data_IF_746736072737
#
_entry.id   IF_746736072737
#
_cell.length_a   1.000
_cell.length_b   1.000
_cell.length_c   1.000
_cell.angle_alpha   90.00
_cell.angle_beta   90.00
_cell.angle_gamma   90.00
#
_symmetry.space_group_name_H-M   'P 1'
#
loop_
_entity.id
_entity.type
_entity.pdbx_description
1 polymer ?
#
# COMPACT_ATOMS: atom_id res chain seq x y z
N UNK A 1 -20.06 -26.09 7.07
CA UNK A 1 -20.09 -25.09 6.40
C UNK A 1 -20.64 -25.07 4.62
N UNK A 2 -20.08 -25.83 4.15
CA UNK A 2 -20.73 -26.68 2.60
C UNK A 2 -22.03 -26.51 3.06
N UNK A 3 -22.35 -27.61 3.82
CA UNK A 3 -24.05 -27.34 3.95
C UNK A 3 -24.76 -26.07 3.76
N UNK A 4 -24.23 -24.97 4.92
CA UNK A 4 -24.84 -23.76 5.34
C UNK A 4 -24.78 -23.19 3.66
N UNK A 5 -24.12 -23.44 2.78
CA UNK A 5 -23.77 -22.80 1.53
C UNK A 5 -25.13 -23.08 0.43
N UNK A 6 -24.87 -24.97 0.37
CA UNK A 6 -26.31 -25.30 0.07
C UNK A 6 -27.79 -24.56 0.28
N UNK A 7 -27.73 -24.86 1.45
CA UNK A 7 -29.17 -24.04 2.21
C UNK A 7 -29.27 -22.60 2.06
N UNK A 8 -28.31 -22.10 1.67
CA UNK A 8 -28.61 -20.20 1.39
C UNK A 8 -28.91 -20.78 0.18
N UNK A 9 -28.23 -21.22 -0.82
CA UNK A 9 -28.33 -21.38 -2.40
C UNK A 9 -29.76 -22.10 -2.67
N UNK A 10 -30.80 -23.11 -1.99
CA UNK A 10 -31.64 -23.42 -2.10
C UNK A 10 -32.82 -23.00 -1.40
N UNK A 11 -32.47 -21.21 -0.96
CA UNK A 11 -33.85 -20.44 -0.12
C UNK A 11 -33.60 -19.55 -1.09
N UNK A 12 -35.49 -19.48 -0.75
CA UNK A 12 -36.29 -18.70 -1.17
C UNK A 12 -36.08 -17.38 -1.61
N UNK A 13 -35.57 -16.52 -0.90
CA UNK A 13 -34.81 -15.29 -0.56
C UNK A 13 -33.24 -15.46 -0.79
N UNK A 14 -33.12 -16.42 -1.72
CA UNK A 14 -31.19 -16.69 -2.48
C UNK A 14 -31.08 -15.10 -3.14
N UNK A 15 -31.94 -15.08 -4.88
CA UNK A 15 -31.83 -14.24 -5.44
C UNK A 15 -31.83 -12.30 -4.66
N UNK A 16 -32.33 -12.31 -3.84
CA UNK A 16 -32.49 -11.00 -3.70
C UNK A 16 -31.19 -10.65 -2.93
N UNK A 17 -30.88 -11.47 -1.88
CA UNK A 17 -29.84 -11.78 -0.95
C UNK A 17 -28.76 -11.25 -2.05
N UNK A 18 -28.60 -12.59 -2.69
CA UNK A 18 -27.25 -12.18 -4.32
C UNK A 18 -27.33 -10.87 -4.98
N UNK A 19 -28.21 -10.52 -5.09
CA UNK A 19 -28.16 -9.01 -5.40
C UNK A 19 -27.90 -7.67 -4.30
N UNK A 20 -28.08 -7.89 -3.37
CA UNK A 20 -28.01 -6.83 -2.40
C UNK A 20 -26.33 -7.63 -1.84
N UNK A 21 -25.90 -8.31 -2.05
CA UNK A 21 -24.02 -8.78 -1.85
C UNK A 21 -23.89 -8.37 -2.57
N UNK A 22 -24.04 -8.36 -4.16
CA UNK A 22 -23.49 -7.67 -5.46
C UNK A 22 -23.26 -6.41 -5.40
N UNK A 23 -24.78 -5.73 -5.02
CA UNK A 23 -24.77 -4.02 -4.82
C UNK A 23 -23.89 -3.41 -3.65
N UNK A 24 -22.92 -4.22 -2.69
CA UNK A 24 -21.91 -4.18 -2.55
C UNK A 24 -20.08 -4.66 -2.98
N UNK A 25 -20.29 -5.05 -4.04
CA UNK A 25 -19.34 -5.74 -4.90
C UNK A 25 -18.99 -6.89 -4.31
N UNK A 26 -19.93 -7.53 -3.33
CA UNK A 26 -19.56 -8.43 -2.75
C UNK A 26 -18.46 -9.00 -1.62
N UNK A 27 -18.93 -7.59 -0.85
CA UNK A 27 -18.07 -7.22 0.52
C UNK A 27 -18.42 -8.39 1.27
N UNK A 28 -16.79 -8.67 1.94
CA UNK A 28 -16.99 -10.18 2.44
C UNK A 28 -17.56 -10.05 4.20
N UNK A 29 -17.76 -8.86 4.46
CA UNK A 29 -18.08 -8.25 6.17
C UNK A 29 -19.22 -7.20 5.99
N UNK A 30 -19.78 -6.96 5.31
CA UNK A 30 -20.63 -6.07 4.46
C UNK A 30 -21.22 -5.52 5.99
N UNK A 31 -21.39 -3.84 6.13
CA UNK A 31 -21.82 -3.49 7.16
C UNK A 31 -23.43 -3.25 6.93
N UNK A 32 -24.35 -3.78 7.68
CA UNK A 32 -25.79 -4.02 7.98
C UNK A 32 -26.41 -2.94 8.38
N UNK A 33 -27.12 -1.89 7.63
CA UNK A 33 -27.81 -0.70 8.47
C UNK A 33 -29.62 -1.25 8.27
N UNK A 34 -30.17 -0.80 9.64
CA UNK A 34 -31.57 -0.79 9.54
C UNK A 34 -32.18 0.43 9.84
N UNK A 35 -33.25 1.04 9.13
CA UNK A 35 -33.93 2.85 8.99
C UNK A 35 -35.41 2.09 9.00
N UNK A 36 -36.42 2.84 9.45
CA UNK A 36 -37.71 3.18 8.94
C UNK A 36 -37.65 4.05 8.09
N UNK A 37 -38.95 4.00 7.67
CA UNK A 37 -39.64 5.30 6.51
C UNK A 37 -40.42 6.20 7.63
N UNK A 38 -41.03 6.84 7.23
CA UNK A 38 -42.19 7.81 7.89
C UNK A 38 -43.00 6.99 8.21
N UNK A 39 -43.58 5.21 7.16
CA UNK A 39 -45.12 4.81 7.53
C UNK A 39 -44.33 3.41 8.62
N UNK A 40 -43.08 3.21 9.33
CA UNK A 40 -42.64 2.73 10.14
C UNK A 40 -42.52 1.40 9.22
N UNK A 41 -41.78 1.26 8.01
CA UNK A 41 -41.30 0.11 7.30
C UNK A 41 -40.11 -0.25 7.41
N UNK A 42 -39.70 -0.80 7.90
CA UNK A 42 -38.30 -1.25 7.77
C UNK A 42 -37.46 -1.69 6.89
N UNK A 43 -36.74 -0.48 6.36
CA UNK A 43 -35.64 -0.81 5.36
C UNK A 43 -33.78 -1.36 6.08
N UNK A 44 -33.75 -2.41 5.19
CA UNK A 44 -32.25 -2.59 5.57
C UNK A 44 -31.23 -2.48 4.18
N UNK A 45 -29.64 -1.55 4.25
CA UNK A 45 -29.54 -1.27 3.80
C UNK A 45 -28.26 -2.06 3.91
N UNK A 46 -26.68 -2.40 2.74
CA UNK A 46 -25.52 -2.74 2.70
C UNK A 46 -24.93 -2.13 2.48
N UNK A 47 -23.57 -1.75 3.32
CA UNK A 47 -22.58 -0.73 3.17
C UNK A 47 -21.00 -1.28 3.15
N UNK A 48 -20.17 -0.89 2.36
CA UNK A 48 -19.04 -1.75 2.14
C UNK A 48 -18.00 -1.47 3.53
N UNK A 49 -17.27 -2.51 3.88
CA UNK A 49 -16.87 -2.72 5.34
C UNK A 49 -15.43 -1.69 5.03
N UNK A 50 -14.98 -1.47 3.84
CA UNK A 50 -13.80 -0.51 3.84
C UNK A 50 -12.64 -1.09 3.82
N UNK A 51 -12.65 -2.28 4.24
CA UNK A 51 -11.39 -2.68 4.87
C UNK A 51 -10.26 -2.99 4.23
N UNK A 52 -9.26 -2.56 4.38
CA UNK A 52 -7.95 -3.15 3.25
C UNK A 52 -6.93 -3.84 3.13
N UNK A 53 -7.33 -5.15 3.57
CA UNK A 53 -6.82 -5.97 4.17
C UNK A 53 -7.29 -7.32 2.99
N UNK A 54 -6.77 -7.59 1.78
CA UNK A 54 -7.41 -8.61 1.00
C UNK A 54 -7.76 -9.99 2.01
N UNK A 55 -6.76 -10.35 3.04
CA UNK A 55 -7.15 -11.45 3.83
C UNK A 55 -8.36 -11.76 4.48
N UNK A 56 -8.97 -10.19 4.44
CA UNK A 56 -10.26 -9.99 5.16
C UNK A 56 -11.16 -9.97 4.58
N UNK A 57 -11.28 -9.21 3.55
CA UNK A 57 -12.08 -8.75 2.46
C UNK A 57 -11.64 -8.51 1.08
N UNK A 58 -11.54 -9.57 0.17
CA UNK A 58 -10.92 -9.06 -1.29
C UNK A 58 -11.28 -8.02 -1.75
N UNK A 59 -12.94 -8.12 -1.74
CA UNK A 59 -13.44 -6.78 -2.83
C UNK A 59 -12.87 -5.61 -2.15
N UNK A 60 -13.19 -5.42 -1.18
CA UNK A 60 -12.65 -3.95 -0.93
C UNK A 60 -10.98 -3.40 -0.79
N UNK A 61 -10.62 -4.62 -0.52
CA UNK A 61 -8.99 -4.68 -0.55
C UNK A 61 -8.52 -4.13 -2.08
N UNK A 62 -9.81 -4.76 -3.32
CA UNK A 62 -9.48 -4.78 -4.49
C UNK A 62 -9.67 -3.27 -4.96
N UNK A 63 -10.62 -2.65 -4.42
CA UNK A 63 -11.31 -1.39 -4.50
C UNK A 63 -10.71 -0.35 -4.15
N UNK A 64 -9.94 -0.61 -2.72
CA UNK A 64 -8.75 0.17 -2.09
C UNK A 64 -7.68 0.59 -3.16
N UNK A 65 -7.02 -0.96 -3.55
CA UNK A 65 -5.63 -0.91 -4.08
C UNK A 65 -6.17 0.03 -5.60
N UNK A 66 -7.43 -0.08 -6.23
CA UNK A 66 -7.67 0.23 -7.94
C UNK A 66 -7.52 1.74 -7.13
N UNK A 67 -8.51 2.24 -5.96
CA UNK A 67 -8.22 3.90 -5.68
C UNK A 67 -7.09 4.47 -5.48
N UNK A 68 -6.12 3.55 -4.61
CA UNK A 68 -5.07 4.05 -4.54
C UNK A 68 -3.95 4.29 -6.18
N UNK A 69 -4.18 3.63 -6.47
CA UNK A 69 -4.23 3.56 -7.74
C UNK A 69 -4.04 4.81 -8.59
N UNK A 70 -5.34 5.48 -8.59
CA UNK A 70 -5.73 6.19 -9.42
C UNK A 70 -5.65 7.69 -8.42
N UNK A 71 -5.09 7.53 -7.41
CA UNK A 71 -4.50 8.48 -6.42
C UNK A 71 -2.84 8.94 -6.68
N UNK A 72 -1.94 8.06 -6.96
CA UNK A 72 -0.97 8.18 -7.22
C UNK A 72 -0.90 8.15 -8.83
N UNK A 73 -1.23 7.74 -9.67
CA UNK A 73 -0.95 7.73 -10.62
C UNK A 73 -1.77 9.22 -11.10
N UNK A 74 -2.93 10.10 -10.35
CA UNK A 74 -3.35 11.20 -10.82
C UNK A 74 -2.18 12.34 -10.46
N UNK A 75 -1.50 11.89 -9.30
CA UNK A 75 -0.78 13.06 -8.78
C UNK A 75 0.80 13.05 -10.04
N UNK A 76 0.62 11.82 -10.44
CA UNK A 76 2.06 11.30 -11.15
C UNK A 76 2.51 11.66 -12.62
N UNK A 77 1.03 11.12 -13.56
CA UNK A 77 0.92 11.71 -14.68
C UNK A 77 -0.21 12.70 -14.89
N UNK A 78 -0.87 13.37 -13.89
CA UNK A 78 -1.60 14.65 -14.46
C UNK A 78 -3.20 14.19 -15.48
N UNK A 79 -3.56 15.43 -15.87
CA UNK A 79 -4.80 14.72 -16.98
C UNK A 79 -5.90 14.01 -16.39
N UNK A 80 -6.05 13.89 -15.59
CA UNK A 80 -7.43 12.90 -14.92
C UNK A 80 -7.50 13.59 -13.50
N UNK A 81 -8.69 13.32 -12.66
CA UNK A 81 -9.72 13.73 -10.98
C UNK A 81 -8.95 15.06 -11.04
N UNK A 82 -9.20 16.18 -11.68
CA UNK A 82 -8.63 17.97 -11.24
C UNK A 82 -7.41 18.04 -11.18
N UNK A 83 -6.54 16.98 -11.79
CA UNK A 83 -5.04 17.40 -11.84
C UNK A 83 -4.57 17.95 -13.29
N UNK A 84 -3.37 18.92 -13.11
CA UNK A 84 -3.18 19.03 -14.67
C UNK A 84 -2.17 18.51 -15.15
N UNK A 85 -2.12 18.39 -16.67
CA UNK A 85 -1.25 17.46 -17.20
C UNK A 85 -0.12 17.97 -17.79
N UNK A 86 0.47 19.22 -17.05
CA UNK A 86 1.76 19.65 -16.75
C UNK A 86 2.39 18.98 -15.51
N UNK A 87 1.80 18.48 -14.84
CA UNK A 87 2.16 17.51 -13.67
C UNK A 87 3.55 16.36 -14.28
N UNK A 88 2.95 16.03 -15.44
CA UNK A 88 3.85 14.78 -15.84
C UNK A 88 5.25 15.35 -16.27
N UNK A 89 5.56 16.59 -16.38
CA UNK A 89 6.65 17.17 -16.28
C UNK A 89 7.53 17.54 -15.47
N UNK A 90 6.95 17.70 -14.55
CA UNK A 90 7.37 18.01 -12.91
C UNK A 90 8.41 17.26 -12.65
N UNK A 91 9.52 17.16 -12.17
CA UNK A 91 10.80 17.12 -11.40
C UNK A 91 10.00 15.47 -10.73
N UNK A 92 9.84 14.47 -10.43
CA UNK A 92 9.91 13.68 -9.87
C UNK A 92 10.82 12.10 -9.26
N UNK A 93 10.95 12.27 -8.09
CA UNK A 93 11.81 10.92 -7.46
C UNK A 93 10.78 10.20 -7.31
N UNK A 94 11.39 8.38 -7.07
CA UNK A 94 10.49 7.31 -7.03
C UNK A 94 12.14 7.16 -5.43
N UNK A 95 11.17 6.90 -4.31
CA UNK A 95 12.29 6.37 -3.52
C UNK A 95 12.12 5.21 -2.55
N UNK A 96 12.44 4.32 -2.25
CA UNK A 96 12.79 3.38 -1.11
C UNK A 96 13.67 3.59 -0.08
N UNK A 97 12.69 3.88 0.82
CA UNK A 97 13.61 3.89 2.39
C UNK A 97 13.03 2.75 3.24
N UNK A 98 14.71 1.85 3.44
CA UNK A 98 14.99 0.94 4.18
C UNK A 98 15.20 1.81 5.93
N UNK A 99 14.69 0.04 6.69
CA UNK A 99 15.18 0.39 7.81
C UNK A 99 16.69 -0.04 8.35
N UNK A 100 17.76 0.25 8.94
CA UNK A 100 19.06 -0.21 9.13
C UNK A 100 18.67 -1.85 9.50
N UNK A 101 19.71 -2.43 9.54
CA UNK A 101 20.13 -3.86 9.49
C UNK A 101 20.35 -4.00 11.30
N UNK A 102 19.22 -5.47 11.47
CA UNK A 102 19.61 -4.92 13.24
C UNK A 102 19.99 -6.70 13.21
N UNK A 103 20.50 -7.00 12.45
CA UNK A 103 21.19 -8.85 12.75
C UNK A 103 21.40 -8.99 10.92
N UNK A 104 21.92 -10.77 10.92
CA UNK A 104 21.83 -11.01 9.85
C UNK A 104 20.72 -12.08 9.58
N UNK A 105 19.97 -11.97 8.48
CA UNK A 105 18.53 -12.85 8.28
C UNK A 105 18.54 -13.11 6.89
N UNK A 106 17.66 -14.10 7.26
CA UNK A 106 17.58 -15.01 5.52
C UNK A 106 17.01 -14.35 4.60
N UNK A 107 17.38 -14.01 3.31
CA UNK A 107 16.63 -13.80 2.27
C UNK A 107 16.21 -14.53 0.95
N UNK A 108 14.96 -14.06 0.22
CA UNK A 108 15.15 -14.87 -0.68
C UNK A 108 16.34 -15.15 -2.04
N UNK A 109 16.48 -15.75 -2.77
CA UNK A 109 17.28 -15.60 -3.90
C UNK A 109 16.48 -15.04 -5.26
N UNK A 110 17.15 -14.34 -5.75
CA UNK A 110 16.55 -13.82 -7.52
C UNK A 110 16.62 -14.66 -8.55
N UNK A 111 15.50 -15.20 -9.13
CA UNK A 111 16.07 -16.21 -9.99
C UNK A 111 15.93 -15.43 -11.41
N UNK A 112 17.11 -14.97 -11.51
CA UNK A 112 16.89 -14.41 -13.32
C UNK A 112 18.28 -14.27 -13.63
N UNK A 113 19.56 -14.69 -13.06
CA UNK A 113 20.72 -14.65 -13.45
C UNK A 113 21.67 -16.41 -12.84
N UNK A 114 21.77 -17.12 -14.27
CA UNK A 114 22.35 -18.85 -13.85
C UNK A 114 23.29 -19.09 -12.57
N UNK A 115 23.75 -18.12 -12.13
CA UNK A 115 24.66 -18.25 -10.61
C UNK A 115 23.73 -18.71 -9.95
N UNK A 116 23.64 -19.64 -9.12
CA UNK A 116 22.93 -20.39 -8.26
C UNK A 116 23.03 -19.62 -6.61
N UNK A 117 22.45 -18.38 -6.86
CA UNK A 117 22.22 -17.63 -5.83
C UNK A 117 21.67 -18.04 -4.59
N UNK A 118 22.54 -18.19 -3.72
CA UNK A 118 22.26 -18.84 -2.31
C UNK A 118 21.74 -17.81 -1.51
N UNK A 119 20.93 -18.15 -0.44
CA UNK A 119 20.73 -17.22 0.72
C UNK A 119 21.24 -16.10 1.24
N UNK A 120 22.35 -16.30 1.68
CA UNK A 120 23.69 -15.79 2.22
C UNK A 120 24.84 -16.46 2.26
N UNK A 121 25.26 -15.83 0.81
CA UNK A 121 26.31 -16.75 0.25
C UNK A 121 27.51 -16.56 1.52
N UNK A 122 28.19 -17.28 1.97
CA UNK A 122 29.64 -17.35 2.60
C UNK A 122 30.76 -16.46 2.45
N UNK A 123 30.98 -15.86 1.29
CA UNK A 123 31.89 -15.25 0.57
C UNK A 123 31.33 -13.99 1.01
N UNK A 124 29.90 -13.52 0.88
CA UNK A 124 29.90 -11.73 0.56
C UNK A 124 29.98 -11.39 1.83
N UNK A 125 29.94 -11.52 3.14
CA UNK A 125 29.94 -11.07 4.27
C UNK A 125 29.97 -12.04 5.30
N UNK A 126 31.33 -12.39 5.76
CA UNK A 126 31.72 -12.73 6.87
C UNK A 126 32.36 -14.21 7.29
N UNK A 127 32.90 -14.39 6.00
CA UNK A 127 33.39 -15.47 5.76
C UNK A 127 32.67 -17.23 6.78
N UNK A 128 33.84 -17.92 6.90
CA UNK A 128 33.12 -18.75 8.24
C UNK A 128 33.14 -18.56 9.51
N UNK A 129 32.91 -17.04 9.91
CA UNK A 129 32.79 -16.61 10.84
C UNK A 129 31.96 -16.99 11.93
N UNK A 130 31.33 -17.50 12.80
CA UNK A 130 30.42 -17.78 13.71
C UNK A 130 30.74 -16.50 14.57
N UNK A 131 29.11 -16.87 14.78
CA UNK A 131 28.99 -15.48 16.19
C UNK A 131 29.20 -15.72 17.23
N UNK A 132 29.60 -14.88 18.11
CA UNK A 132 29.73 -15.37 19.75
C UNK A 132 29.05 -16.48 20.41
N UNK A 133 27.75 -16.96 20.04
CA UNK A 133 26.88 -18.00 20.14
C UNK A 133 27.06 -18.92 19.35
N UNK A 134 28.24 -18.86 18.71
CA UNK A 134 28.50 -20.25 17.96
C UNK A 134 27.77 -20.39 16.50
N UNK A 135 26.56 -19.74 16.43
CA UNK A 135 25.73 -19.83 14.96
C UNK A 135 26.39 -19.38 13.75
N UNK A 136 25.95 -19.93 12.67
CA UNK A 136 26.78 -19.52 11.29
C UNK A 136 25.72 -18.10 11.11
N UNK A 137 26.60 -17.26 10.34
CA UNK A 137 25.90 -16.35 9.68
C UNK A 137 25.77 -16.13 7.85
N UNK A 138 25.76 -17.48 7.78
CA UNK A 138 25.78 -17.77 6.32
C UNK A 138 24.52 -18.78 6.06
N UNK A 139 23.85 -19.05 4.73
CA UNK A 139 23.36 -19.60 4.34
C UNK A 139 23.28 -20.60 2.62
N UNK A 140 23.97 -21.46 2.72
CA UNK A 140 23.69 -21.78 1.74
C UNK A 140 22.58 -22.66 0.63
N UNK A 141 21.19 -22.41 1.34
CA UNK A 141 20.20 -22.83 1.39
C UNK A 141 20.17 -21.53 -0.20
N UNK A 142 18.98 -22.30 -1.39
CA UNK A 142 18.35 -21.30 -1.82
C UNK A 142 16.79 -21.47 -1.45
N UNK A 143 16.19 -19.76 -1.08
CA UNK A 143 14.92 -19.49 -0.68
C UNK A 143 14.07 -19.12 -1.19
N UNK A 144 13.03 -19.59 -1.85
CA UNK A 144 11.64 -18.73 -2.50
C UNK A 144 11.48 -17.44 -1.79
N UNK A 145 10.22 -16.58 -2.31
CA UNK A 145 10.33 -15.47 -1.45
C UNK A 145 9.20 -15.84 -0.63
N UNK A 146 8.14 -17.25 -0.51
CA UNK A 146 7.38 -17.85 -0.03
C UNK A 146 7.59 -19.00 1.29
N UNK A 147 9.00 -18.96 1.32
CA UNK A 147 9.94 -20.03 2.22
C UNK A 147 9.58 -18.93 3.65
N UNK A 148 9.46 -19.72 4.78
CA UNK A 148 8.61 -19.36 6.22
C UNK A 148 10.22 -19.01 6.38
N UNK A 149 11.63 -19.28 6.52
CA UNK A 149 12.83 -19.25 7.03
C UNK A 149 12.96 -17.27 6.35
N UNK A 150 12.67 -17.10 5.64
CA UNK A 150 13.01 -15.63 4.86
C UNK A 150 12.21 -15.00 5.85
N UNK A 151 13.62 -13.84 6.13
CA UNK A 151 13.07 -12.35 7.08
C UNK A 151 13.78 -13.14 8.17
N UNK A 152 13.70 -14.48 8.77
CA UNK A 152 14.03 -14.78 10.27
C UNK A 152 15.55 -14.56 10.31
N UNK A 153 16.40 -14.40 11.88
CA UNK A 153 17.20 -14.15 11.90
C UNK A 153 18.00 -15.36 12.00
N UNK A 154 19.48 -15.23 11.44
CA UNK A 154 20.12 -16.43 11.64
C UNK A 154 20.53 -16.98 13.01
N UNK A 155 20.63 -15.99 13.65
CA UNK A 155 21.04 -15.95 15.19
C UNK A 155 20.57 -15.15 15.87
N UNK A 156 19.03 -15.51 16.70
CA UNK A 156 17.81 -14.53 17.34
C UNK A 156 18.76 -14.37 18.60
N UNK A 157 19.77 -14.46 18.99
CA UNK A 157 20.31 -13.71 20.02
C UNK A 157 21.35 -12.32 19.41
N UNK A 158 21.91 -12.77 18.51
CA UNK A 158 22.25 -11.58 17.85
C UNK A 158 21.52 -10.06 17.05
N UNK A 159 20.38 -10.56 17.49
CA UNK A 159 19.35 -9.84 16.21
C UNK A 159 18.93 -8.61 17.44
N UNK A 160 19.46 -7.49 17.07
CA UNK A 160 18.89 -5.90 17.71
C UNK A 160 17.06 -6.29 17.72
N UNK A 161 16.62 -6.61 18.79
CA UNK A 161 15.39 -6.19 18.55
C UNK A 161 15.06 -4.98 19.44
N UNK A 162 15.43 -4.33 20.13
CA UNK A 162 15.01 -3.07 21.06
C UNK A 162 15.24 -1.96 20.03
N UNK A 163 15.93 -1.95 19.37
CA UNK A 163 16.62 -1.12 17.80
C UNK A 163 15.49 -1.06 16.55
N UNK A 164 15.27 -2.48 16.71
CA UNK A 164 14.40 -3.10 15.49
C UNK A 164 12.47 -2.40 16.07
N UNK A 165 12.24 -2.46 17.49
CA UNK A 165 10.90 -2.12 17.83
C UNK A 165 10.72 -0.37 17.81
N UNK A 166 11.69 0.26 18.19
CA UNK A 166 12.60 1.40 18.33
C UNK A 166 12.14 2.19 17.04
N UNK A 167 12.69 1.80 16.04
CA UNK A 167 13.04 2.23 14.90
C UNK A 167 11.60 2.19 14.15
N UNK A 168 10.61 1.21 14.51
CA UNK A 168 9.66 0.67 13.98
C UNK A 168 8.25 2.20 14.59
N UNK A 169 8.47 2.06 15.88
CA UNK A 169 7.82 2.72 16.73
C UNK A 169 8.08 4.38 16.09
N UNK A 170 9.39 4.75 16.19
CA UNK A 170 9.79 5.94 15.33
C UNK A 170 9.71 6.34 13.94
N UNK A 171 9.39 5.43 13.62
CA UNK A 171 9.51 5.49 11.72
C UNK A 171 8.38 6.52 11.25
N UNK A 172 7.34 6.74 11.85
CA UNK A 172 6.45 8.39 11.73
C UNK A 172 7.15 9.53 12.08
N UNK A 173 8.02 9.69 13.01
CA UNK A 173 9.02 11.05 13.15
C UNK A 173 9.88 11.44 12.51
N UNK A 174 10.69 9.99 12.55
CA UNK A 174 11.52 10.01 11.68
C UNK A 174 10.99 10.20 10.10
N UNK A 175 10.54 9.99 9.76
CA UNK A 175 9.52 10.30 7.73
C UNK A 175 9.04 11.97 8.78
N UNK A 176 8.73 12.18 9.77
CA UNK A 176 8.51 13.51 9.64
C UNK A 176 9.74 14.64 10.02
N UNK A 177 10.59 14.42 10.47
CA UNK A 177 12.43 14.36 10.17
C UNK A 177 12.86 14.47 8.63
N UNK A 178 12.50 13.58 8.04
CA UNK A 178 13.05 13.60 7.39
C UNK A 178 12.54 14.75 5.58
N UNK A 179 11.27 14.79 6.29
CA UNK A 179 10.63 16.13 5.14
C UNK A 179 10.90 17.56 5.39
N UNK A 180 11.21 17.07 6.86
CA UNK A 180 11.42 18.92 7.35
C UNK A 180 12.87 19.11 6.62
N UNK A 181 14.26 18.38 6.96
CA UNK A 181 15.28 18.21 6.02
C UNK A 181 15.44 17.99 5.00
N UNK A 182 14.72 17.71 3.75
CA UNK A 182 14.39 17.40 2.31
C UNK A 182 14.12 19.01 2.36
N UNK A 183 13.22 19.59 2.77
CA UNK A 183 12.50 21.06 2.70
C UNK A 183 13.82 22.11 2.52
N UNK A 184 14.54 21.94 3.88
CA UNK A 184 15.81 22.42 4.47
C UNK A 184 17.08 22.72 3.21
N UNK A 185 17.03 21.04 2.95
CA UNK A 185 18.30 20.81 2.26
C UNK A 185 18.15 21.70 0.89
N UNK A 186 16.93 21.16 0.21
CA UNK A 186 16.40 22.34 -1.01
C UNK A 186 16.16 23.64 -1.52
N UNK A 187 16.04 23.72 0.00
CA UNK A 187 15.92 25.58 0.10
C UNK A 187 17.40 26.14 0.00
N UNK A 188 17.95 25.19 0.79
CA UNK A 188 19.95 25.88 0.77
C UNK A 188 20.22 25.95 -0.69
N UNK A 189 20.02 24.90 -1.52
CA UNK A 189 20.66 24.20 -2.70
C UNK A 189 19.95 25.78 -3.60
N UNK A 190 18.56 25.69 -3.77
CA UNK A 190 17.94 26.27 -4.67
C UNK A 190 18.70 28.32 -4.27
N UNK A 191 18.53 28.68 -3.20
CA UNK A 191 19.35 29.86 -2.94
C UNK A 191 21.18 29.80 -3.00
N UNK A 192 21.38 28.72 -3.33
CA UNK A 192 23.12 28.71 -3.71
C UNK A 192 22.70 28.99 -5.38
N UNK A 193 21.51 28.25 -5.89
CA UNK A 193 21.21 28.46 -7.25
C UNK A 193 20.89 29.93 -8.05
N UNK A 194 20.59 31.09 -6.66
CA UNK A 194 19.99 32.00 -7.14
C UNK A 194 18.95 32.01 -7.40
N UNK A 195 18.11 31.27 -6.72
CA UNK A 195 16.57 31.01 -6.96
C UNK A 195 15.78 31.17 -5.47
N UNK A 196 14.74 31.62 -5.69
CA UNK A 196 13.67 31.98 -4.58
C UNK A 196 13.05 30.91 -4.26
N UNK A 197 13.44 30.18 -2.94
CA UNK A 197 13.24 29.41 -2.80
C UNK A 197 11.84 29.11 -2.50
N UNK A 198 10.84 30.26 -1.54
CA UNK A 198 9.32 30.19 -2.15
C UNK A 198 8.43 29.84 -2.75
N UNK A 199 9.34 29.94 -4.66
CA UNK A 199 8.41 29.52 -5.82
C UNK A 199 8.54 27.75 -6.03
N UNK A 200 8.53 27.07 -4.68
CA UNK A 200 8.90 25.86 -5.12
C UNK A 200 8.55 25.10 -3.98
N UNK A 201 7.26 24.07 -3.75
CA UNK A 201 6.85 23.40 -3.00
C UNK A 201 6.43 21.65 -3.44
N UNK A 202 7.39 21.13 -2.21
CA UNK A 202 7.28 19.92 -2.37
C UNK A 202 5.94 18.70 -1.85
N UNK A 203 5.51 18.02 -2.74
CA UNK A 203 4.42 17.34 -2.72
C UNK A 203 4.87 15.55 -2.83
N UNK A 204 4.63 14.78 -1.83
CA UNK A 204 4.74 13.39 -1.75
C UNK A 204 3.41 12.82 -1.34
N UNK A 205 3.33 11.07 -2.04
CA UNK A 205 2.71 10.29 -1.66
C UNK A 205 3.92 9.42 -1.26
N UNK A 206 3.33 8.96 -0.08
CA UNK A 206 4.00 7.65 0.80
C UNK A 206 3.79 6.71 1.33
N UNK A 207 4.06 4.60 0.87
CA UNK A 207 3.19 3.90 1.11
C UNK A 207 3.92 3.33 2.17
N UNK A 208 3.89 2.75 3.31
CA UNK A 208 4.42 1.67 4.27
C UNK A 208 4.20 0.29 3.73
N UNK A 209 5.39 -0.37 3.92
CA UNK A 209 5.48 -1.76 3.67
C UNK A 209 6.07 -2.65 4.91
N UNK A 210 5.52 -3.68 5.03
CA UNK A 210 6.59 -4.53 6.08
C UNK A 210 7.48 -5.94 4.89
N UNK A 211 8.42 -5.50 5.06
CA UNK A 211 9.71 -6.67 5.05
C UNK A 211 9.52 -7.93 5.25
N UNK A 212 9.73 -8.99 4.80
CA UNK A 212 10.06 -10.26 5.30
C UNK A 212 10.19 -10.15 6.70
N UNK A 213 11.62 -9.45 7.09
CA UNK A 213 12.07 -9.48 8.42
C UNK A 213 10.64 -8.91 9.53
N UNK A 214 9.61 -8.67 8.64
CA UNK A 214 8.48 -7.74 9.95
C UNK A 214 8.93 -6.90 10.11
N UNK A 215 9.69 -6.13 9.70
CA UNK A 215 10.27 -4.63 9.74
C UNK A 215 9.55 -3.59 8.65
N UNK A 216 8.99 -2.25 9.13
CA UNK A 216 8.49 -1.66 8.00
C UNK A 216 9.38 -0.93 7.62
N UNK A 217 8.91 -0.04 5.97
CA UNK A 217 9.61 0.63 5.11
C UNK A 217 9.08 1.33 4.34
N UNK A 218 9.42 2.19 3.51
CA UNK A 218 8.53 3.49 3.09
C UNK A 218 9.09 3.26 1.54
N UNK A 219 7.65 3.08 0.69
CA UNK A 219 8.37 3.54 -0.90
C UNK A 219 7.47 4.92 -0.74
N UNK A 220 8.26 6.23 -1.51
CA UNK A 220 7.40 7.42 -1.61
C UNK A 220 7.94 7.98 -3.46
N UNK A 221 6.57 8.51 -3.64
CA UNK A 221 7.10 9.05 -4.59
C UNK A 221 6.53 10.81 -4.11
N UNK A 222 7.90 11.51 -4.65
CA UNK A 222 8.18 13.39 -4.35
C UNK A 222 8.58 14.04 -5.87
N UNK A 223 7.49 14.92 -5.48
CA UNK A 223 7.43 15.72 -6.61
C UNK A 223 7.57 17.05 -6.31
N UNK A 224 8.33 18.40 -6.91
CA UNK A 224 8.24 19.60 -6.99
C UNK A 224 7.04 20.28 -7.78
N UNK A 225 6.55 21.19 -7.11
CA UNK A 225 5.65 21.64 -7.67
C UNK A 225 5.91 23.10 -7.34
N UNK A 226 5.14 23.90 -8.57
CA UNK A 226 4.70 25.43 -7.80
C UNK A 226 4.01 25.64 -6.55
N UNK A 227 4.58 26.91 -5.96
CA UNK A 227 3.90 27.27 -4.39
C UNK A 227 2.65 27.11 -4.39
N UNK A 228 1.98 28.28 -5.62
CA UNK A 228 0.58 28.28 -5.52
C UNK A 228 -0.07 27.29 -6.17
N UNK A 229 -0.04 27.65 -7.58
CA UNK A 229 -1.51 26.74 -8.45
C UNK A 229 -0.32 25.92 -9.41
N UNK A 230 -0.86 24.70 -9.11
CA UNK A 230 -0.02 23.75 -10.26
C UNK A 230 -0.23 23.98 -11.79
N UNK A 231 -1.68 24.68 -12.09
CA UNK A 231 -1.99 25.02 -13.25
C UNK A 231 -1.04 26.30 -13.89
N UNK A 232 0.18 27.29 -13.27
CA UNK A 232 0.54 28.03 -13.39
C UNK A 232 1.73 27.29 -14.63
N UNK A 233 1.02 28.86 -15.75
CA UNK A 233 1.43 28.14 -16.97
C UNK A 233 2.76 28.97 -17.12
N UNK A 234 3.80 27.95 -18.17
CA UNK A 234 4.97 28.37 -18.43
C UNK A 234 6.04 28.28 -17.02
N UNK A 235 4.90 27.50 -16.08
CA UNK A 235 6.28 27.36 -14.74
C UNK A 235 7.05 26.14 -14.91
N UNK A 236 8.49 26.52 -15.11
CA UNK A 236 9.48 25.40 -15.17
C UNK A 236 10.41 25.00 -13.84
N UNK A 237 10.40 23.56 -13.13
CA UNK A 237 11.25 23.55 -12.47
C UNK A 237 12.51 24.32 -12.04
N UNK A 238 13.05 24.68 -11.08
CA UNK A 238 14.31 25.29 -10.99
C UNK A 238 15.83 24.18 -11.60
N UNK A 239 15.04 23.01 -10.67
CA UNK A 239 16.33 21.76 -10.50
C UNK A 239 15.49 20.35 -11.37
N UNK A 240 16.37 19.53 -11.56
CA UNK A 240 15.97 18.43 -12.33
C UNK A 240 15.41 17.51 -11.29
N UNK A 241 14.78 16.38 -12.08
CA UNK A 241 15.06 14.81 -10.99
C UNK A 241 16.40 14.49 -10.81
N UNK A 242 16.93 14.88 -11.28
CA UNK A 242 18.14 13.92 -10.60
C UNK A 242 19.16 15.03 -9.93
N UNK A 243 18.92 16.26 -9.93
CA UNK A 243 19.32 17.46 -8.64
C UNK A 243 18.56 16.97 -7.96
N UNK A 244 17.25 16.72 -7.65
CA UNK A 244 16.11 16.32 -6.51
C UNK A 244 16.93 14.89 -5.93
N UNK A 245 16.89 13.92 -6.87
CA UNK A 245 17.44 12.87 -6.14
C UNK A 245 18.69 12.97 -5.03
N UNK A 246 19.48 13.92 -5.66
CA UNK A 246 20.27 14.08 -4.51
C UNK A 246 20.16 15.06 -3.54
N UNK A 247 19.35 15.44 -3.44
CA UNK A 247 19.06 16.02 -2.18
C UNK A 247 18.00 15.35 -1.43
N UNK A 248 17.73 14.71 -1.94
CA UNK A 248 16.69 13.48 -1.53
C UNK A 248 17.90 12.26 -1.13
N UNK A 249 18.27 11.96 -1.00
CA UNK A 249 19.54 11.05 -0.60
C UNK A 249 20.44 11.69 0.18
N UNK A 250 20.87 12.92 0.35
CA UNK A 250 21.53 14.22 1.10
C UNK A 250 20.63 14.20 2.57
N UNK A 251 19.55 14.23 2.64
CA UNK A 251 18.41 14.62 3.47
C UNK A 251 18.30 12.45 4.42
N UNK A 252 18.13 12.02 3.52
CA UNK A 252 18.24 10.87 3.94
C UNK A 252 19.05 10.31 4.80
N UNK A 253 20.27 10.29 4.35
CA UNK A 253 22.11 10.44 4.74
C UNK A 253 22.13 11.21 5.95
N UNK A 254 21.00 12.22 6.09
CA UNK A 254 21.38 13.45 7.29
C UNK A 254 20.52 13.38 8.59
N UNK A 255 19.32 12.79 8.07
CA UNK A 255 18.35 13.00 9.27
C UNK A 255 18.57 11.89 9.98
N UNK A 256 18.49 12.14 11.95
CA UNK A 256 19.06 11.22 12.71
C UNK A 256 17.71 11.85 13.67
N UNK A 257 17.15 10.92 14.71
CA UNK A 257 16.42 10.86 15.57
C UNK A 257 16.67 10.14 16.59
N UNK A 258 17.76 10.92 18.10
CA UNK A 258 17.62 10.47 19.12
C UNK A 258 16.52 10.02 20.01
N UNK A 259 16.54 9.02 20.46
CA UNK A 259 15.07 8.49 21.55
C UNK A 259 16.15 7.83 22.84
N UNK A 260 15.38 7.78 23.72
CA UNK A 260 15.22 7.27 24.83
C UNK A 260 15.77 5.80 24.49
N UNK A 261 15.87 4.90 24.97
CA UNK A 261 16.29 3.44 24.96
C UNK A 261 16.28 3.31 26.65
N UNK A 262 15.25 2.64 27.02
CA UNK A 262 14.86 2.30 28.40
C UNK A 262 15.73 1.21 28.41
N UNK A 263 16.34 0.18 27.71
CA UNK A 263 17.02 -0.71 27.52
C UNK A 263 18.75 -0.99 27.30
N UNK A 264 19.04 0.55 27.51
CA UNK A 264 20.60 0.56 27.50
C UNK A 264 20.40 1.78 28.35
N UNK A 265 21.94 1.30 29.44
CA UNK A 265 22.27 2.23 29.85
C UNK A 265 22.57 3.60 30.32
N UNK A 266 21.76 4.55 30.36
CA UNK A 266 21.80 5.96 29.80
C UNK A 266 22.08 6.58 28.88
N UNK A 267 21.91 5.57 27.96
CA UNK A 267 22.30 6.63 26.29
C UNK A 267 20.92 6.70 25.59
N UNK A 268 21.01 8.16 24.99
CA UNK A 268 20.01 7.79 24.00
C UNK A 268 20.52 7.19 22.84
N UNK A 269 19.25 6.53 21.93
CA UNK A 269 19.47 5.55 20.87
C UNK A 269 19.45 6.71 19.78
N UNK A 270 19.97 6.34 18.62
CA UNK A 270 20.18 7.39 17.11
C UNK A 270 19.37 6.52 16.29
N UNK A 271 18.07 6.85 16.13
CA UNK A 271 17.57 5.94 14.66
C UNK A 271 17.88 6.87 13.35
N UNK A 272 18.08 6.14 12.18
CA UNK A 272 18.24 6.41 11.22
C UNK A 272 17.77 5.44 10.22
N UNK A 273 17.83 5.91 8.95
CA UNK A 273 17.70 5.16 7.65
C UNK A 273 18.61 4.22 7.62
N UNK A 274 18.36 2.98 7.00
CA UNK A 274 19.73 1.77 6.72
C UNK A 274 20.00 2.43 5.38
N UNK A 275 21.08 1.72 5.16
CA UNK A 275 22.10 2.34 3.90
C UNK A 275 21.68 2.15 2.36
N UNK A 276 20.64 1.01 2.75
CA UNK A 276 20.07 0.30 1.10
C UNK A 276 19.12 1.53 1.23
N UNK A 277 19.34 2.74 0.24
CA UNK A 277 18.55 3.55 -0.09
C UNK A 277 18.71 3.79 -1.60
N UNK A 278 17.52 3.06 -2.62
CA UNK A 278 16.90 3.26 -3.37
C UNK A 278 16.27 4.55 -4.40
N UNK A 279 17.19 5.28 -4.77
CA UNK A 279 16.33 6.68 -5.47
C UNK A 279 16.59 6.41 -7.21
N UNK A 280 15.09 6.91 -7.82
CA UNK A 280 14.90 6.27 -9.57
C UNK A 280 14.39 7.73 -9.57
N UNK A 281 14.73 8.60 -9.99
CA UNK A 281 14.34 10.15 -10.99
C UNK A 281 13.48 9.30 -12.30
N UNK A 282 11.97 9.59 -12.17
CA UNK A 282 11.43 9.46 -13.46
C UNK A 282 11.49 10.50 -14.33
N UNK A 283 11.41 9.62 -15.77
CA UNK A 283 11.89 10.95 -16.54
C UNK A 283 10.40 10.85 -16.91
N UNK A 284 10.01 12.46 -17.82
CA UNK A 284 8.85 12.44 -18.06
C UNK A 284 8.45 11.60 -19.62
N UNK A 285 7.67 11.16 -18.97
CA UNK A 285 7.17 10.11 -20.20
C UNK A 285 6.34 10.86 -21.13
N UNK A 286 6.97 11.21 -22.14
CA UNK A 286 5.97 10.71 -23.54
C UNK A 286 5.64 9.60 -23.52
N UNK A 287 4.32 8.76 -23.35
CA UNK A 287 4.45 6.93 -23.71
C UNK A 287 5.47 6.76 -24.55
N UNK A 288 6.94 5.91 -24.39
CA UNK A 288 7.34 5.15 -25.12
C UNK A 288 6.67 4.25 -26.19
N UNK A 289 6.77 4.78 -27.50
CA UNK A 289 5.96 3.18 -28.15
C UNK A 289 6.26 1.89 -27.94
N UNK A 290 5.73 1.24 -27.68
CA UNK A 290 5.37 -0.03 -27.32
C UNK A 290 6.64 -0.98 -27.53
N UNK A 291 7.41 -0.72 -28.34
CA UNK A 291 8.37 -1.30 -28.64
C UNK A 291 9.80 -0.53 -28.37
N UNK A 292 9.77 -0.69 -27.55
CA UNK A 292 11.77 -1.00 -26.64
C UNK A 292 11.92 -1.56 -25.94
N UNK A 293 12.22 -2.81 -26.61
CA UNK A 293 12.91 -4.30 -25.01
C UNK A 293 14.15 -3.78 -25.17
N UNK A 294 14.66 -3.24 -24.23
CA UNK A 294 16.50 -2.52 -24.11
C UNK A 294 16.65 -3.46 -22.96
N UNK A 295 17.87 -3.92 -23.49
CA UNK A 295 18.05 -5.04 -22.68
C UNK A 295 19.90 -4.26 -22.36
N UNK A 296 19.59 -4.43 -20.46
CA UNK A 296 20.59 -3.87 -19.71
C UNK A 296 20.97 -2.66 -19.71
N UNK A 297 20.39 -1.42 -19.27
CA UNK A 297 20.38 0.14 -18.65
C UNK A 297 19.22 0.20 -17.90
N UNK A 298 19.24 0.98 -17.04
CA UNK A 298 18.37 1.23 -16.04
C UNK A 298 16.91 1.38 -16.45
N UNK A 299 16.05 0.52 -16.23
CA UNK A 299 14.69 0.85 -16.55
C UNK A 299 14.12 1.91 -16.32
N UNK A 300 14.06 2.99 -16.91
CA UNK A 300 12.65 4.72 -16.54
C UNK A 300 12.08 3.73 -16.44
N UNK A 301 11.30 4.11 -15.20
CA UNK A 301 9.89 3.83 -14.23
C UNK A 301 9.18 5.41 -14.73
N UNK A 302 7.89 4.36 -15.31
CA UNK A 302 6.71 5.38 -16.30
C UNK A 302 5.76 5.77 -14.67
N UNK A 303 5.34 6.77 -14.37
CA UNK A 303 4.38 6.95 -13.78
C UNK A 303 3.38 5.90 -13.55
N UNK A 304 3.58 5.19 -14.39
CA UNK A 304 1.59 4.09 -14.52
C UNK A 304 2.50 2.79 -13.83
N UNK A 305 3.73 2.31 -14.07
CA UNK A 305 4.38 1.20 -13.46
C UNK A 305 4.88 1.49 -11.56
N UNK A 306 4.74 2.93 -11.11
CA UNK A 306 5.02 3.36 -10.20
C UNK A 306 3.90 3.61 -9.16
N UNK A 307 2.81 3.67 -9.84
CA UNK A 307 1.44 3.74 -9.49
C UNK A 307 1.13 2.08 -9.20
N UNK A 308 1.39 1.53 -9.87
CA UNK A 308 0.86 0.02 -9.99
C UNK A 308 1.81 -0.89 -9.11
N UNK A 309 3.13 -0.23 -8.53
CA UNK A 309 3.85 -0.89 -7.84
C UNK A 309 3.35 -0.74 -6.70
N UNK A 310 3.34 0.78 -6.29
CA UNK A 310 2.49 1.06 -5.11
C UNK A 310 1.35 0.77 -4.60
N UNK A 311 0.36 0.85 -5.43
CA UNK A 311 -0.89 0.02 -5.13
C UNK A 311 -1.11 -1.26 -4.84
N UNK A 312 0.01 -1.86 -5.38
CA UNK A 312 -0.24 -3.58 -4.63
C UNK A 312 0.47 -3.92 -3.15
N UNK A 313 1.00 -2.83 -2.89
CA UNK A 313 1.32 -3.23 -1.39
C UNK A 313 0.72 -2.77 -0.24
N UNK A 314 -0.92 -1.69 -0.29
CA UNK A 314 -1.32 -0.92 0.58
C UNK A 314 -2.46 -2.08 1.01
N UNK A 315 -2.56 -2.92 0.22
CA UNK A 315 -3.73 -4.56 0.51
C UNK A 315 -2.67 -5.35 1.94
N UNK A 316 -1.36 -5.39 1.44
CA UNK A 316 -0.54 -6.28 2.34
C UNK A 316 -0.73 -6.21 4.09
N UNK A 317 -0.58 -6.93 4.55
CA UNK A 317 -1.55 -7.01 6.47
C UNK A 317 -0.40 -8.01 6.70
N UNK A 318 -0.28 -8.38 8.45
CA UNK A 318 0.53 -9.22 8.71
C UNK A 318 0.15 -10.32 9.12
N UNK A 319 -1.20 -10.60 8.66
CA UNK A 319 -1.94 -12.01 8.53
C UNK A 319 -0.74 -13.03 7.76
N UNK A 320 -0.24 -13.02 7.15
CA UNK A 320 1.27 -13.62 6.20
C UNK A 320 1.91 -13.92 7.20
N UNK A 321 1.93 -13.02 8.80
CA UNK A 321 3.29 -13.28 9.61
C UNK A 321 2.20 -14.03 11.10
N UNK A 322 0.82 -14.51 11.21
CA UNK A 322 0.22 -14.92 11.76
C UNK A 322 -0.64 -14.09 12.74
N UNK A 323 -0.13 -12.94 12.17
CA UNK A 323 -1.33 -11.70 13.54
C UNK A 323 -2.63 -11.13 12.43
N UNK A 324 -3.47 -11.24 13.53
CA UNK A 324 -4.93 -11.17 13.29
C UNK A 324 -5.01 -9.56 12.97
N UNK A 325 -6.40 -8.97 12.50
CA UNK A 325 -6.39 -8.04 12.42
C UNK A 325 -7.07 -7.23 13.17
N UNK A 326 -7.27 -8.31 14.69
CA UNK A 326 -7.68 -7.30 15.89
C UNK A 326 -6.98 -6.52 17.00
N UNK A 327 -6.86 -6.34 17.65
CA UNK A 327 -6.15 -5.70 18.63
C UNK A 327 -5.74 -7.17 19.67
N UNK A 328 -4.49 -7.40 19.48
CA UNK A 328 -3.54 -8.26 20.77
C UNK A 328 -3.22 -8.01 21.56
N UNK A 329 -3.45 -8.90 23.04
CA UNK A 329 -3.19 -8.23 24.21
C UNK A 329 -1.92 -9.10 24.40
N UNK A 330 -0.52 -8.63 25.41
CA UNK A 330 -0.10 -9.07 25.95
C UNK A 330 -0.04 -10.84 26.37
N UNK A 331 -1.27 -10.91 26.92
CA UNK A 331 -1.32 -12.41 27.52
C UNK A 331 -1.50 -13.53 26.39
N UNK A 332 -2.33 -12.78 25.26
CA UNK A 332 -2.50 -13.22 23.64
C UNK A 332 -1.14 -14.09 23.02
N UNK A 333 -0.09 -13.36 23.80
CA UNK A 333 1.28 -13.64 22.70
C UNK A 333 1.73 -15.25 22.65
N UNK A 334 1.64 -16.25 23.80
CA UNK A 334 2.08 -17.23 23.99
C UNK A 334 1.22 -18.28 22.92
N UNK A 335 -0.26 -17.71 22.86
CA UNK A 335 -0.62 -18.24 22.03
C UNK A 335 -0.74 -18.77 20.41
N UNK A 336 -0.01 -17.53 19.86
CA UNK A 336 -0.46 -16.99 18.62
C UNK A 336 0.63 -18.32 17.61
N UNK A 337 -0.04 -18.44 16.64
CA UNK A 337 0.48 -19.61 15.27
C UNK A 337 1.33 -18.80 14.87
N UNK A 338 2.32 -17.70 15.07
CA UNK A 338 3.38 -17.15 14.65
C UNK A 338 5.14 -17.81 14.85
N UNK A 339 6.42 -17.15 13.64
CA UNK A 339 7.38 -17.61 14.18
C UNK A 339 7.88 -17.06 15.44
N UNK A 340 9.28 -17.64 15.76
CA UNK A 340 9.49 -17.08 16.91
C UNK A 340 10.19 -15.56 16.70
N UNK A 341 10.82 -15.55 15.59
CA UNK A 341 11.28 -14.22 15.61
C UNK A 341 10.09 -13.12 15.30
N UNK A 342 8.81 -13.19 15.02
CA UNK A 342 7.81 -12.51 15.65
C UNK A 342 7.32 -12.31 16.85
N UNK A 343 7.34 -13.70 17.34
CA UNK A 343 6.78 -13.76 19.24
C UNK A 343 8.11 -12.82 19.51
N UNK A 344 9.32 -12.74 19.27
CA UNK A 344 10.33 -11.96 20.47
C UNK A 344 10.39 -10.77 20.01
N UNK A 345 9.72 -10.24 18.64
CA UNK A 345 9.05 -8.67 18.23
C UNK A 345 7.89 -8.52 19.32
N UNK A 346 7.14 -9.35 19.45
CA UNK A 346 5.95 -8.91 20.30
C UNK A 346 6.33 -8.58 22.10
N UNK A 347 7.22 -9.78 22.33
CA UNK A 347 7.65 -9.75 23.86
C UNK A 347 8.38 -8.50 24.06
N UNK A 348 9.55 -8.34 22.76
CA UNK A 348 10.14 -6.71 23.37
C UNK A 348 9.31 -5.52 23.34
N UNK A 349 8.39 -5.88 22.45
CA UNK A 349 7.18 -4.62 22.62
C UNK A 349 6.70 -4.54 23.81
N UNK A 350 6.24 -5.73 24.64
CA UNK A 350 5.90 -5.80 25.96
C UNK A 350 6.97 -5.01 26.88
N UNK A 351 7.86 -5.34 26.49
CA UNK A 351 9.06 -5.55 27.73
C UNK A 351 9.54 -3.71 27.71
N UNK A 352 9.17 -3.09 26.35
CA UNK A 352 9.51 -1.75 26.32
C UNK A 352 8.67 -1.02 27.16
N UNK A 353 7.24 -1.63 26.78
CA UNK A 353 6.17 -0.95 27.53
C UNK A 353 6.28 -0.25 28.59
N UNK A 354 6.83 -1.89 30.08
CA UNK A 354 6.63 -1.66 30.76
C UNK A 354 7.82 -0.98 31.47
N UNK A 355 9.27 -1.24 30.35
CA UNK A 355 10.05 0.04 31.09
C UNK A 355 9.90 1.48 30.80
N UNK A 356 8.78 1.81 30.32
CA UNK A 356 8.13 3.44 30.25
C UNK A 356 7.90 3.62 28.67
N UNK A 357 7.91 3.20 27.97
CA UNK A 357 7.49 3.40 26.31
C UNK A 357 6.20 3.70 26.15
N UNK A 358 5.91 4.62 26.92
CA UNK A 358 3.98 4.38 26.96
C UNK A 358 3.76 4.28 25.95
N UNK A 359 2.04 3.75 25.92
CA UNK A 359 1.54 3.48 24.70
C UNK A 359 2.08 2.42 23.41
N UNK A 360 3.03 1.84 23.16
CA UNK A 360 3.27 1.51 22.71
C UNK A 360 2.85 -0.38 22.49
N UNK A 361 2.61 -0.85 23.63
CA UNK A 361 1.25 -2.29 24.17
C UNK A 361 -0.11 -2.24 22.57
N UNK A 362 -0.46 -1.11 22.72
CA UNK A 362 -1.99 -0.66 22.01
C UNK A 362 -1.48 -1.01 20.56
N UNK A 363 -0.47 -1.32 20.14
CA UNK A 363 0.12 -1.35 18.47
C UNK A 363 0.61 -2.83 18.23
N UNK A 364 0.70 -3.76 19.34
CA UNK A 364 1.01 -5.04 19.18
C UNK A 364 0.26 -5.98 18.03
N UNK A 365 -0.96 -5.37 17.33
CA UNK A 365 -1.45 -5.86 15.96
C UNK A 365 -0.87 -5.09 14.96
N UNK A 366 -0.03 -4.38 15.28
CA UNK A 366 0.75 -3.97 14.19
C UNK A 366 2.41 -3.72 14.22
N UNK A 367 3.20 -4.75 15.25
CA UNK A 367 4.27 -5.05 15.53
C UNK A 367 4.96 -3.35 15.87
N UNK A 368 4.35 -2.70 16.58
CA UNK A 368 5.05 -1.01 16.89
C UNK A 368 4.39 -0.09 16.45
N UNK A 369 3.92 -0.58 14.55
CA UNK A 369 4.06 0.28 13.87
C UNK A 369 2.48 1.25 14.40
N UNK A 370 2.86 2.85 14.64
CA UNK A 370 1.55 3.60 14.86
C UNK A 370 1.24 4.41 13.82
N UNK A 371 1.26 4.24 12.60
CA UNK A 371 1.39 5.32 10.95
C UNK A 371 0.53 4.48 10.19
N UNK A 372 -0.09 5.98 9.60
CA UNK A 372 -1.11 5.05 8.21
C UNK A 372 0.04 5.18 7.37
N UNK A 373 -0.60 3.74 6.69
CA UNK A 373 -0.26 3.06 5.80
C UNK A 373 0.20 3.43 4.52
N UNK A 374 -0.97 4.63 4.12
CA UNK A 374 -0.89 5.47 3.14
C UNK A 374 -0.94 7.03 3.47
N UNK A 375 -0.09 8.06 3.18
CA UNK A 375 -0.43 9.53 3.13
C UNK A 375 0.31 10.31 1.76
N UNK A 376 -0.43 11.20 1.86
CA UNK A 376 -0.06 12.15 0.77
C UNK A 376 0.01 13.28 1.41
N UNK A 377 1.08 14.14 0.41
CA UNK A 377 0.79 15.69 0.60
C UNK A 377 -0.67 15.97 0.01
N UNK A 378 -1.41 17.73 0.73
CA UNK A 378 -2.78 17.77 0.50
C UNK A 378 -3.01 18.24 -1.00
N UNK A 379 -2.13 18.73 -1.51
CA UNK A 379 -2.27 19.09 -3.09
C UNK A 379 -1.14 18.02 -3.63
N UNK A 380 -1.28 16.92 -3.73
CA UNK A 380 -0.53 15.82 -4.41
C UNK A 380 -0.94 15.40 -5.67
N UNK A 381 -2.40 14.76 -4.98
CA UNK A 381 -3.63 14.62 -6.16
C UNK A 381 -5.38 14.91 -5.45
N UNK A 382 -6.11 14.10 -6.26
CA UNK A 382 -7.18 14.07 -5.38
C UNK A 382 -7.19 12.94 -4.47
N UNK A 383 -8.76 13.24 -3.54
CA UNK A 383 -8.72 12.31 -2.49
C UNK A 383 -9.81 10.93 -1.91
N UNK A 384 -9.28 10.09 -1.32
CA UNK A 384 -10.42 9.11 -1.50
C UNK A 384 -11.74 9.26 -1.17
N UNK A 385 -12.29 10.23 -0.28
CA UNK A 385 -13.23 10.63 -0.49
C UNK A 385 -14.65 11.07 -2.12
N UNK A 386 -13.73 11.85 -3.10
CA UNK A 386 -13.84 12.43 -4.52
C UNK A 386 -13.92 11.48 -5.12
N UNK A 387 -13.03 10.38 -5.07
CA UNK A 387 -13.03 8.94 -6.14
C UNK A 387 -14.28 8.28 -5.50
N UNK A 388 -14.61 8.43 -4.23
CA UNK A 388 -15.77 7.08 -3.77
C UNK A 388 -17.33 8.32 -3.95
N UNK A 389 -17.76 9.18 -4.18
CA UNK A 389 -18.34 10.26 -4.17
C UNK A 389 -18.70 10.18 -6.00
N UNK A 390 -17.60 10.55 -6.91
CA UNK A 390 -17.49 9.85 -8.52
C UNK A 390 -17.73 9.04 -8.80
N UNK A 391 -17.72 7.67 -8.26
CA UNK A 391 -17.92 5.98 -8.16
C UNK A 391 -19.68 6.19 -7.96
N UNK A 392 -19.75 6.49 -6.74
CA UNK A 392 -21.56 6.71 -5.84
C UNK A 392 -22.18 7.01 -7.37
N UNK A 393 -21.50 8.79 -7.61
CA UNK A 393 -22.85 8.95 -8.43
C UNK A 393 -22.76 7.85 -9.93
N UNK A 394 -21.90 7.55 -10.74
CA UNK A 394 -21.65 6.86 -11.84
C UNK A 394 -22.10 5.82 -11.46
N UNK A 395 -22.20 4.91 -9.96
CA UNK A 395 -23.17 3.80 -10.14
C UNK A 395 -24.80 4.23 -9.61
N UNK A 396 -25.04 5.26 -9.29
CA UNK A 396 -26.21 5.70 -9.34
C UNK A 396 -26.57 6.27 -10.85
N UNK A 397 -25.92 6.72 -11.71
CA UNK A 397 -26.50 7.00 -13.03
C UNK A 397 -26.80 5.78 -13.81
N UNK A 398 -25.51 4.46 -13.91
CA UNK A 398 -25.54 3.65 -14.53
C UNK A 398 -27.12 2.36 -14.54
N UNK A 399 -27.21 2.52 -12.71
CA UNK A 399 -28.30 2.47 -12.38
C UNK A 399 -29.44 2.49 -13.18
N UNK A 400 -29.87 4.19 -13.05
CA UNK A 400 -30.61 4.66 -13.75
C UNK A 400 -31.24 4.30 -15.27
N UNK A 401 -29.86 4.34 -15.89
CA UNK A 401 -29.77 3.20 -17.64
C UNK A 401 -30.54 2.05 -17.25
N UNK A 402 -30.34 0.98 -16.63
CA UNK A 402 -30.22 -0.14 -16.46
C UNK A 402 -31.76 -0.27 -16.42
N UNK A 403 -32.62 0.71 -15.52
CA UNK A 403 -34.44 0.51 -15.23
C UNK A 403 -34.64 1.47 -16.48
N UNK A 404 -34.36 2.21 -17.10
CA UNK A 404 -35.26 2.83 -18.27
C UNK A 404 -35.06 1.48 -19.24
N UNK A 405 -34.33 0.69 -19.34
CA UNK A 405 -34.74 -0.73 -20.30
C UNK A 405 -35.84 -1.67 -19.22
N UNK A 406 -36.26 -1.63 -18.75
CA UNK A 406 -36.94 -2.21 -17.96
C UNK A 406 -38.00 -0.86 -17.26
N UNK A 407 -39.10 -0.97 -17.90
CA UNK A 407 -40.25 0.15 -17.52
C UNK A 407 -41.20 -0.84 -17.07
N UNK A 408 -41.58 -0.76 -15.68
CA UNK A 408 -42.38 -1.68 -14.48
C UNK A 408 -43.32 -0.03 -14.32
N UNK A 409 -44.49 0.11 -14.03
CA UNK A 409 -44.83 1.46 -14.34
C UNK A 409 -45.23 1.56 -12.55
N UNK A 410 -44.50 0.91 -11.47
CA UNK A 410 -45.23 1.20 -10.18
C UNK A 410 -44.37 1.08 -9.48
N UNK A 411 -43.35 2.08 -9.91
CA UNK A 411 -41.93 2.07 -8.88
C UNK A 411 -41.50 3.93 -9.57
N UNK A 412 -42.48 4.58 -9.11
CA UNK A 412 -42.37 6.33 -8.99
C UNK A 412 -41.29 6.09 -6.94
N UNK A 413 -40.11 6.06 -6.86
CA UNK A 413 -39.61 6.65 -5.95
C UNK A 413 -39.15 7.90 -6.09
N UNK A 414 -40.43 9.35 -5.96
CA UNK A 414 -39.63 10.35 -5.95
C UNK A 414 -38.20 10.68 -5.07
N UNK A 415 -37.96 11.45 -5.04
CA UNK A 415 -36.57 11.95 -4.21
C UNK A 415 -37.05 12.62 -3.29
N UNK A 416 -37.57 11.89 -1.90
CA UNK A 416 -37.72 12.69 -0.62
C UNK A 416 -36.63 12.37 -0.19
N UNK A 417 -35.69 13.66 0.46
CA UNK A 417 -34.91 13.74 1.21
C UNK A 417 -35.26 13.42 2.08
N UNK A 418 -35.91 12.58 2.73
CA UNK A 418 -36.20 12.09 4.67
C UNK A 418 -34.61 11.04 4.95
N UNK A 419 -34.81 12.28 5.94
CA UNK A 419 -33.77 11.86 6.80
C UNK A 419 -33.92 10.60 7.76
N UNK A 420 -34.27 9.37 7.10
CA UNK A 420 -34.02 7.87 7.32
C UNK A 420 -32.96 8.05 8.81
N UNK A 421 -33.26 7.95 9.79
CA UNK A 421 -32.15 7.59 11.09
C UNK A 421 -31.75 6.08 10.84
N UNK A 422 -30.61 6.11 10.24
CA UNK A 422 -29.67 4.40 9.92
C UNK A 422 -29.19 3.93 11.46
N UNK A 423 -29.70 2.84 12.05
CA UNK A 423 -28.90 2.16 12.91
C UNK A 423 -28.12 1.22 12.77
N UNK A 424 -26.90 1.36 13.30
CA UNK A 424 -25.89 -0.26 12.98
C UNK A 424 -26.67 -1.25 13.71
N UNK A 425 -27.12 -2.69 12.64
CA UNK A 425 -27.69 -3.80 13.10
C UNK A 425 -26.58 -4.67 13.33
N UNK A 426 -25.72 -5.22 12.05
CA UNK A 426 -24.66 -6.08 12.30
C UNK A 426 -23.40 -6.23 11.46
N UNK A 427 -22.06 -6.34 11.25
CA UNK A 427 -21.06 -6.36 10.22
C UNK A 427 -21.34 -7.81 9.82
N UNK A 428 -20.84 -8.31 8.79
CA UNK A 428 -20.79 -9.04 8.53
C UNK A 428 -21.59 -10.55 8.08
N UNK A 429 -21.56 -11.59 7.34
CA UNK A 429 -22.50 -12.17 6.88
C UNK A 429 -23.42 -13.16 7.94
N UNK A 430 -24.78 -13.35 7.90
CA UNK A 430 -25.66 -14.50 8.69
C UNK A 430 -24.65 -15.78 9.16
N UNK A 431 -24.23 -16.01 8.13
CA UNK A 431 -23.30 -17.82 8.46
C UNK A 431 -21.81 -17.80 7.91
N UNK A 432 -21.29 -18.48 8.08
CA UNK A 432 -20.03 -18.95 7.28
C UNK A 432 -19.70 -19.44 5.82
N UNK A 433 -21.66 -20.20 5.59
CA UNK A 433 -21.87 -20.59 4.29
C UNK A 433 -22.09 -19.21 3.55
N UNK A 434 -22.91 -17.89 3.62
CA UNK A 434 -22.80 -16.83 3.11
C UNK A 434 -21.57 -16.37 3.12
N UNK A 435 -20.82 -16.42 3.80
CA UNK A 435 -19.70 -15.67 3.82
C UNK A 435 -17.94 -16.19 2.93
N UNK A 436 -18.67 -17.22 2.73
CA UNK A 436 -17.90 -18.50 1.91
C UNK A 436 -18.44 -17.99 0.45
N UNK A 437 -19.80 -18.30 0.06
CA UNK A 437 -20.65 -17.71 -1.22
C UNK A 437 -19.97 -16.41 -1.59
N UNK A 438 -20.15 -15.06 -0.59
CA UNK A 438 -19.75 -14.11 -1.03
C UNK A 438 -18.25 -14.00 -1.20
N UNK A 439 -17.43 -14.30 -0.39
CA UNK A 439 -16.11 -14.28 -0.50
C UNK A 439 -15.36 -14.93 -2.35
N UNK A 440 -15.66 -16.06 -2.40
CA UNK A 440 -15.68 -16.33 -3.50
C UNK A 440 -16.04 -15.84 -5.21
N UNK A 441 -17.22 -15.43 -4.69
CA UNK A 441 -17.57 -14.65 -5.67
C UNK A 441 -16.96 -13.37 -6.11
N UNK A 442 -16.85 -12.47 -4.70
CA UNK A 442 -15.53 -11.65 -4.94
C UNK A 442 -14.37 -11.80 -5.79
N UNK A 443 -13.40 -13.15 -5.33
CA UNK A 443 -12.42 -13.59 -6.31
C UNK A 443 -12.56 -13.54 -7.76
N UNK A 444 -13.55 -14.50 -7.86
CA UNK A 444 -14.48 -14.79 -9.36
C UNK A 444 -14.48 -13.22 -10.12
N UNK A 445 -15.28 -12.05 -9.16
CA UNK A 445 -14.98 -10.82 -10.17
C UNK A 445 -13.88 -10.71 -10.20
N UNK A 446 -13.10 -10.57 -9.03
CA UNK A 446 -11.31 -9.83 -9.60
C UNK A 446 -10.51 -10.26 -10.38
N UNK A 447 -10.88 -11.94 -10.67
CA UNK A 447 -10.22 -12.35 -11.97
C UNK A 447 -10.71 -12.82 -13.28
N UNK A 448 -12.11 -12.67 -13.08
CA UNK A 448 -12.80 -12.12 -14.82
C UNK A 448 -11.82 -10.90 -15.21
N UNK A 449 -12.32 -9.49 -14.09
CA UNK A 449 -11.63 -8.08 -14.27
C UNK A 449 -10.15 -8.09 -14.99
N UNK A 450 -9.19 -9.11 -14.27
CA UNK A 450 -7.95 -9.60 -14.54
C UNK A 450 -7.82 -10.26 -16.08
N UNK A 451 -8.70 -10.97 -15.95
CA UNK A 451 -8.32 -10.96 -17.49
C UNK A 451 -8.70 -11.08 -18.54
N UNK A 452 -10.04 -10.14 -18.55
CA UNK A 452 -10.42 -9.27 -19.41
C UNK A 452 -9.68 -8.19 -19.49
N UNK A 453 -8.69 -7.43 -18.45
CA UNK A 453 -7.60 -6.56 -18.70
C UNK A 453 -6.31 -6.94 -19.38
N UNK A 454 -6.42 -8.46 -19.21
CA UNK A 454 -5.23 -8.82 -20.22
C UNK A 454 -5.55 -9.40 -21.82
N UNK A 455 -6.80 -9.89 -21.84
CA UNK A 455 -6.82 -9.68 -22.92
C UNK A 455 -7.40 -8.38 -24.10
N UNK A 456 -7.66 -7.37 -23.33
CA UNK A 456 -8.11 -5.98 -23.92
C UNK A 456 -6.83 -5.57 -24.20
N UNK A 457 -5.45 -6.10 -23.40
CA UNK A 457 -3.70 -5.34 -23.90
C UNK A 457 -3.81 -6.14 -25.48
N UNK A 458 -3.94 -7.42 -25.32
CA UNK A 458 -3.40 -8.41 -26.17
C UNK A 458 -4.61 -7.79 -27.49
N UNK A 459 -5.15 -7.30 -27.19
CA UNK A 459 -6.26 -7.09 -28.78
C UNK A 459 -5.98 -5.75 -28.88
N UNK A 460 -5.29 -4.83 -28.30
CA UNK A 460 -4.60 -3.57 -28.46
C UNK A 460 -2.94 -3.66 -29.31
N UNK A 461 -2.65 -4.45 -28.83
CA UNK A 461 -1.30 -5.21 -28.97
C UNK A 461 -1.44 -5.73 -30.54
N UNK A 462 -2.63 -6.33 -31.10
CA UNK A 462 -2.98 -7.04 -32.15
C UNK A 462 -3.16 -5.77 -33.08
N UNK A 463 -3.74 -5.12 -32.71
CA UNK A 463 -4.54 -3.81 -33.66
C UNK A 463 -3.59 -2.78 -33.67
N UNK A 464 -2.61 -2.85 -33.29
CA UNK A 464 -1.44 -2.15 -33.88
C UNK A 464 -0.12 -2.63 -34.70
N UNK A 465 -1.03 -4.07 -35.11
CA UNK A 465 0.15 -4.81 -36.26
C UNK A 465 0.17 -4.95 -37.63
N UNK A 466 -1.33 -4.39 -38.12
CA UNK A 466 -1.67 -4.38 -39.19
C UNK A 466 -1.63 -3.02 -39.84
N UNK A 467 -0.77 -3.17 -40.36
CA UNK A 467 -0.28 -1.94 -41.61
C UNK A 467 -1.22 -2.01 -42.76
N UNK A 468 -2.03 -1.27 -43.27
CA UNK A 468 -2.91 -1.46 -44.23
C UNK A 468 -1.76 -1.62 -45.54
N UNK A 469 -2.22 -2.97 -46.11
CA UNK A 469 -1.40 -3.08 -47.07
C UNK A 469 -1.54 -2.49 -48.41
N UNK A 470 -0.45 -1.35 -48.30
CA UNK A 470 -0.52 -0.47 -49.93
C UNK A 470 -0.96 -1.97 -51.18
N UNK A 471 -1.96 -1.99 -51.62
CA UNK A 471 -1.97 -2.81 -52.51
C UNK A 471 -1.56 -1.30 -54.11
N UNK A 472 -0.88 -1.53 -54.83
CA UNK A 472 -0.40 -1.26 -56.02
C UNK A 472 0.10 -2.43 -56.81
N UNK A 473 -1.03 -2.23 -58.36
CA UNK A 473 -0.46 -2.17 -59.08
C UNK A 473 -0.86 -1.08 -60.05
#
# INVERSE_FOLDING_TARGET
>A
MVEQMVRRAASMGYESWWRRAESVGFCAHPIQLIGADEYGRQRVVWTRCNNRRAHICPSCSDLYARDTWQLVHAGAAGGHHGMPTTVADHPQVFVTLTAPSFGAVHTATKSREKAAQVCRDQHRVGGYRRCPHGKQLWCSMSHDHGDERVGQPLCPECYDYAGHVLFTWHLPELWRRFTITLRRALRKSLKAAGVDPDTVRVSFIKIVELQARAIPHIHALIRLDPHDDLDRPGWESPIGAVELAKVIQYAIRTVTLTVNDPTADGGGQTIRFGTQIDTQPLTASVDPPPNEHNSGSSRSMSSRLVARYLAKYVTKSLAALGISARRLSTEAIPDLDVSEHVRTILTTISDLADKGLSGIGRWLHTLGFRGHITSKSRRYSTTMTVLREQRAIWTRQESSKSTAYQYDPDCDFAGGDDLVAWEFDRAGPGSLGDRSLVYSAALQRIHIRRIGLVEARRHTRSQHWDPPGASDG
#
